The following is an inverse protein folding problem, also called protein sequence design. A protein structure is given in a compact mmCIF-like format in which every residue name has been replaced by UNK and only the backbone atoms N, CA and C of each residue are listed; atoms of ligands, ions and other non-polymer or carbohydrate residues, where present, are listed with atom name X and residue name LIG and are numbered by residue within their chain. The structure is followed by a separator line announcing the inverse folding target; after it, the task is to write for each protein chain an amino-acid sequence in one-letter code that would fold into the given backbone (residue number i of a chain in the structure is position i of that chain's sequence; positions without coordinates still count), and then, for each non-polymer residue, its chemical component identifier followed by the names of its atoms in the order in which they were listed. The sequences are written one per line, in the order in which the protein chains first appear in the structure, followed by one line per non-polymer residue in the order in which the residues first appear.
data_IF_503122835560
#
_entry.id   IF_503122835560
#
_cell.length_a   1.000
_cell.length_b   1.000
_cell.length_c   1.000
_cell.angle_alpha   90.00
_cell.angle_beta   90.00
_cell.angle_gamma   90.00
#
_symmetry.space_group_name_H-M   'P 1'
#
loop_
_entity.id
_entity.type
_entity.pdbx_description
1 polymer ?
#
# COMPACT_ATOMS: atom_id res chain seq x y z
N UNK A 1 67.65 2.60 49.55
CA UNK A 1 66.35 3.05 50.29
C UNK A 1 64.95 3.62 48.59
N UNK A 2 64.54 3.27 48.37
CA UNK A 2 62.70 2.71 48.07
C UNK A 2 62.49 4.29 47.50
N UNK A 3 62.52 4.06 46.11
CA UNK A 3 61.01 4.12 45.41
C UNK A 3 60.05 5.04 45.49
N UNK A 4 59.70 5.81 44.10
CA UNK A 4 58.43 5.46 43.59
C UNK A 4 58.35 6.00 42.39
N UNK A 5 57.84 5.09 41.70
CA UNK A 5 57.56 5.18 40.00
C UNK A 5 56.11 5.61 40.37
N UNK A 6 55.75 7.03 39.21
CA UNK A 6 54.64 7.36 38.91
C UNK A 6 54.30 6.78 37.01
N UNK A 7 53.57 5.96 37.32
CA UNK A 7 52.99 5.29 36.01
C UNK A 7 51.38 6.17 35.92
N UNK A 8 52.02 7.27 34.66
CA UNK A 8 50.54 7.95 33.99
C UNK A 8 49.96 7.17 33.07
N UNK A 9 49.10 6.87 33.72
CA UNK A 9 48.22 5.77 32.64
C UNK A 9 46.82 6.84 31.92
N UNK A 10 47.38 7.02 30.67
CA UNK A 10 45.99 7.93 29.99
C UNK A 10 45.45 6.58 29.53
N UNK A 11 44.28 6.36 29.74
CA UNK A 11 42.87 5.55 29.22
C UNK A 11 42.52 6.49 28.69
N UNK A 12 42.26 5.96 26.90
CA UNK A 12 41.77 6.70 25.80
C UNK A 12 40.14 5.76 26.04
N UNK A 13 39.12 6.19 26.44
CA UNK A 13 37.82 6.23 26.36
C UNK A 13 37.27 6.25 24.89
N UNK A 14 37.40 5.05 24.06
CA UNK A 14 36.84 5.08 22.95
C UNK A 14 35.36 4.91 23.05
N UNK A 15 34.31 5.98 23.11
CA UNK A 15 33.03 6.06 22.91
C UNK A 15 32.85 4.95 21.57
N UNK A 16 32.62 3.95 22.05
CA UNK A 16 31.19 3.16 20.68
C UNK A 16 29.93 3.82 20.46
N UNK A 17 29.94 4.63 19.55
CA UNK A 17 29.17 5.24 19.17
C UNK A 17 28.31 4.20 18.05
N UNK A 18 27.41 3.33 18.79
CA UNK A 18 26.34 2.36 18.23
C UNK A 18 25.23 3.15 17.62
N UNK A 19 25.91 3.63 16.22
CA UNK A 19 24.66 3.72 15.46
C UNK A 19 23.34 2.59 15.32
N UNK A 20 22.30 2.79 16.19
CA UNK A 20 20.89 1.90 15.73
C UNK A 20 20.76 2.29 14.18
N UNK A 21 21.12 0.83 13.36
CA UNK A 21 20.59 0.85 12.08
C UNK A 21 19.33 0.65 12.03
N UNK A 22 18.77 1.56 11.49
CA UNK A 22 17.34 1.78 11.00
C UNK A 22 16.49 0.67 10.24
N UNK A 23 15.61 -0.01 10.99
CA UNK A 23 15.33 -1.31 9.36
C UNK A 23 14.55 -0.60 8.57
N UNK A 24 15.23 -1.28 7.34
CA UNK A 24 15.01 -0.40 6.42
C UNK A 24 13.88 -1.53 5.61
N UNK A 25 12.31 -0.57 5.55
CA UNK A 25 11.30 -1.36 5.16
C UNK A 25 11.61 -1.83 3.57
N UNK A 26 11.57 -2.68 3.57
CA UNK A 26 11.85 -3.34 1.82
C UNK A 26 10.36 -3.38 0.99
N UNK A 27 9.86 -2.91 0.09
CA UNK A 27 8.63 -3.41 -0.55
C UNK A 27 9.32 -4.54 -2.10
N UNK A 28 8.88 -5.56 -1.36
CA UNK A 28 9.49 -6.79 -3.13
C UNK A 28 7.86 -7.21 -3.37
N UNK A 29 8.28 -7.08 -4.78
CA UNK A 29 7.10 -7.79 -6.12
C UNK A 29 7.51 -8.89 -6.37
N UNK A 30 6.57 -9.81 -6.15
CA UNK A 30 6.97 -11.01 -7.07
C UNK A 30 5.73 -11.95 -6.89
N UNK A 31 6.29 -13.19 -7.22
CA UNK A 31 5.05 -14.48 -7.08
C UNK A 31 5.46 -15.79 -6.14
N UNK A 32 4.83 -15.99 -5.57
CA UNK A 32 5.32 -17.05 -4.10
C UNK A 32 4.90 -18.36 -4.46
N UNK A 33 5.97 -18.85 -4.73
CA UNK A 33 6.32 -20.78 -5.01
C UNK A 33 6.21 -21.26 -4.37
N UNK A 34 6.34 -21.00 -3.20
CA UNK A 34 6.07 -22.43 -1.78
C UNK A 34 5.98 -21.66 -0.25
N UNK A 35 4.46 -21.93 0.57
CA UNK A 35 4.45 -21.93 1.64
C UNK A 35 4.98 -22.90 2.68
N UNK A 36 6.09 -22.78 3.20
CA UNK A 36 6.43 -23.44 4.44
C UNK A 36 6.30 -23.00 6.41
N UNK A 37 5.13 -23.12 6.31
CA UNK A 37 4.35 -22.81 7.70
C UNK A 37 4.12 -21.52 7.76
N UNK A 38 5.22 -20.78 8.38
CA UNK A 38 5.29 -19.08 8.13
C UNK A 38 6.05 -19.00 7.23
N UNK A 39 6.72 -19.16 6.68
CA UNK A 39 8.13 -19.14 5.57
C UNK A 39 7.22 -19.01 3.94
N UNK A 40 7.45 -18.09 3.82
CA UNK A 40 7.20 -17.76 2.02
C UNK A 40 8.33 -17.64 1.11
N UNK A 41 8.22 -18.38 -0.06
CA UNK A 41 9.46 -18.21 -0.64
C UNK A 41 8.95 -17.74 -1.70
N UNK A 42 9.24 -16.59 -2.20
CA UNK A 42 8.92 -15.35 -3.38
C UNK A 42 9.98 -15.45 -4.19
N UNK A 43 9.71 -15.71 -5.85
CA UNK A 43 10.60 -15.09 -6.93
C UNK A 43 10.23 -13.84 -7.30
N UNK A 44 11.34 -12.77 -6.72
CA UNK A 44 11.07 -11.81 -7.00
C UNK A 44 11.16 -11.05 -8.75
N UNK A 45 10.02 -10.23 -8.97
CA UNK A 45 10.43 -9.80 -10.68
C UNK A 45 11.73 -9.38 -11.27
N UNK A 46 12.59 -9.24 -10.42
CA UNK A 46 14.19 -9.12 -10.74
C UNK A 46 14.84 -10.35 -10.61
N UNK A 47 14.16 -11.53 -10.47
CA UNK A 47 14.77 -12.90 -10.71
C UNK A 47 15.45 -13.16 -9.85
N UNK A 48 15.72 -12.80 -8.38
CA UNK A 48 16.09 -13.23 -6.91
C UNK A 48 14.84 -13.78 -6.02
N UNK A 49 15.46 -14.95 -5.75
CA UNK A 49 14.37 -15.80 -4.59
C UNK A 49 14.81 -15.18 -3.55
N UNK A 50 13.55 -15.40 -2.91
CA UNK A 50 13.72 -14.48 -0.99
C UNK A 50 12.90 -15.35 -0.46
N UNK A 51 13.25 -15.56 0.70
CA UNK A 51 12.22 -16.17 2.34
C UNK A 51 12.19 -15.23 2.89
N UNK A 52 10.78 -15.17 3.03
CA UNK A 52 9.99 -14.33 3.58
C UNK A 52 9.12 -14.92 5.36
N UNK A 53 9.87 -14.54 6.50
CA UNK A 53 8.72 -15.32 8.00
C UNK A 53 8.29 -14.23 7.95
N UNK A 54 6.89 -15.03 8.07
CA UNK A 54 5.76 -13.66 8.69
C UNK A 54 5.44 -14.00 10.17
N UNK A 55 5.10 -12.51 10.57
CA UNK A 55 5.11 -12.54 12.20
C UNK A 55 3.47 -13.63 12.14
N UNK A 56 2.97 -13.78 13.74
CA UNK A 56 2.12 -14.12 14.19
C UNK A 56 0.61 -13.50 13.74
N UNK A 57 0.99 -12.30 13.58
CA UNK A 57 0.24 -10.92 13.39
C UNK A 57 -0.03 -10.24 12.03
N UNK A 58 0.74 -10.79 10.89
CA UNK A 58 0.82 -10.35 9.83
C UNK A 58 0.26 -9.83 9.22
N UNK A 59 -0.42 -9.06 7.97
CA UNK A 59 -1.57 -8.17 7.70
C UNK A 59 -1.53 -8.76 5.91
N UNK A 60 -2.36 -10.06 5.83
CA UNK A 60 -2.37 -10.60 4.73
C UNK A 60 -3.61 -9.81 4.04
N UNK A 61 -3.45 -9.28 3.09
CA UNK A 61 -4.52 -8.73 1.74
C UNK A 61 -4.38 -9.30 0.65
N UNK A 62 -5.74 -9.86 0.61
CA UNK A 62 -6.32 -10.48 -1.03
C UNK A 62 -7.09 -9.82 -1.72
N UNK A 63 -7.21 -9.54 -3.01
CA UNK A 63 -8.15 -9.49 -3.68
C UNK A 63 -9.03 -10.92 -4.25
N UNK A 64 -10.45 -10.69 -4.13
CA UNK A 64 -11.20 -11.35 -4.52
C UNK A 64 -12.37 -10.94 -5.52
N UNK A 65 -12.82 -11.50 -6.59
CA UNK A 65 -13.98 -11.23 -7.22
C UNK A 65 -15.10 -10.67 -6.57
N UNK A 66 -15.50 -9.45 -6.87
CA UNK A 66 -16.41 -8.37 -6.55
C UNK A 66 -17.35 -8.27 -7.86
N UNK A 67 -18.76 -7.87 -7.88
CA UNK A 67 -19.38 -7.53 -8.98
C UNK A 67 -20.06 -5.63 -8.60
N UNK A 68 -20.56 -5.18 -9.32
CA UNK A 68 -21.14 -3.52 -9.31
C UNK A 68 -22.29 -3.85 -8.47
N UNK A 69 -23.06 -4.59 -8.02
CA UNK A 69 -23.83 -4.90 -7.69
C UNK A 69 -23.27 -4.87 -5.98
N UNK A 70 -22.20 -5.99 -5.57
CA UNK A 70 -21.71 -5.14 -3.91
C UNK A 70 -21.47 -3.86 -3.64
N UNK A 71 -21.37 -2.82 -5.02
CA UNK A 71 -21.12 -1.24 -4.85
C UNK A 71 -22.46 -0.64 -3.99
N UNK A 72 -22.58 -0.46 -3.02
CA UNK A 72 -23.97 0.40 -1.90
C UNK A 72 -23.47 1.51 -1.58
N UNK A 73 -24.39 2.76 -1.40
CA UNK A 73 -24.27 3.62 -0.45
C UNK A 73 -23.25 3.52 0.23
N UNK A 74 -22.08 4.04 0.50
CA UNK A 74 -21.26 4.23 1.15
C UNK A 74 -20.00 3.39 1.36
N UNK A 75 -20.69 2.74 0.55
CA UNK A 75 -19.22 1.25 0.43
C UNK A 75 -18.31 2.43 -0.18
N UNK A 76 -16.67 1.92 0.73
CA UNK A 76 -15.70 2.63 0.17
C UNK A 76 -14.64 1.69 -0.38
N UNK A 77 -14.13 2.48 -1.90
CA UNK A 77 -14.23 1.82 -3.08
C UNK A 77 -12.31 2.84 -3.37
N UNK A 78 -11.68 2.07 -3.85
CA UNK A 78 -11.11 2.65 -5.30
C UNK A 78 -10.67 2.53 -6.37
N UNK A 79 -10.77 3.32 -7.19
CA UNK A 79 -10.78 3.31 -8.58
C UNK A 79 -9.63 3.77 -9.19
N UNK A 80 -9.12 3.12 -10.00
CA UNK A 80 -7.63 3.36 -10.94
C UNK A 80 -8.71 3.91 -12.96
N UNK A 81 -8.21 5.00 -12.61
CA UNK A 81 -9.01 5.45 -14.20
C UNK A 81 -8.20 6.63 -14.91
N UNK A 82 -9.24 6.37 -16.08
CA UNK A 82 -8.39 7.61 -17.25
C UNK A 82 -9.04 9.05 -17.15
N UNK A 83 -8.55 9.80 -16.70
CA UNK A 83 -9.63 11.44 -16.31
C UNK A 83 -9.66 11.53 -18.15
N UNK A 84 -11.12 11.64 -17.73
CA UNK A 84 -11.89 12.34 -19.42
C UNK A 84 -12.05 14.09 -19.68
N UNK A 85 -12.18 14.67 -20.86
CA UNK A 85 -12.17 15.54 -21.06
C UNK A 85 -13.47 16.39 -20.48
N UNK A 86 -14.65 15.70 -20.33
CA UNK A 86 -15.72 16.26 -19.19
C UNK A 86 -15.61 16.10 -18.00
N UNK A 87 -14.41 15.77 -17.49
CA UNK A 87 -14.09 15.92 -15.94
C UNK A 87 -14.49 14.39 -15.35
N UNK A 88 -15.26 13.24 -16.28
CA UNK A 88 -15.65 12.43 -15.63
C UNK A 88 -14.27 11.44 -15.38
N UNK A 89 -14.01 10.22 -15.01
CA UNK A 89 -13.21 9.01 -14.77
C UNK A 89 -13.39 7.55 -15.06
N UNK A 90 -13.12 7.49 -16.29
CA UNK A 90 -13.24 6.09 -17.07
C UNK A 90 -12.42 5.44 -16.35
N UNK A 91 -13.30 4.22 -15.70
CA UNK A 91 -12.27 3.39 -14.80
C UNK A 91 -11.79 2.20 -15.44
N UNK A 92 -10.52 1.82 -14.91
CA UNK A 92 -9.74 0.75 -16.03
C UNK A 92 -9.91 -0.24 -14.23
N UNK A 93 -10.05 -0.04 -13.47
CA UNK A 93 -10.22 -0.87 -12.35
C UNK A 93 -11.06 -0.16 -11.41
N UNK A 94 -12.24 -1.07 -10.33
CA UNK A 94 -12.64 -0.74 -9.46
C UNK A 94 -12.49 -1.92 -8.15
N UNK A 95 -12.04 -1.30 -6.77
CA UNK A 95 -11.82 -2.39 -6.01
C UNK A 95 -12.53 -1.86 -4.69
N UNK A 96 -13.18 -3.09 -3.94
CA UNK A 96 -13.80 -2.71 -3.22
C UNK A 96 -13.37 -2.42 -1.68
N UNK A 97 -13.06 -2.02 -0.91
CA UNK A 97 -11.84 -2.48 0.60
C UNK A 97 -12.92 -2.46 1.74
N UNK A 98 -12.47 -3.43 1.97
CA UNK A 98 -13.19 -4.12 3.73
C UNK A 98 -13.10 -3.31 4.42
N UNK A 99 -14.09 -3.23 5.43
CA UNK A 99 -14.24 -1.94 6.76
C UNK A 99 -13.14 -1.42 7.23
N UNK A 100 -12.46 -2.51 7.50
CA UNK A 100 -11.28 -1.91 8.50
C UNK A 100 -10.00 -1.00 7.92
N UNK A 101 -10.24 -1.37 6.70
CA UNK A 101 -9.27 -0.43 5.52
C UNK A 101 -9.58 0.93 4.72
N UNK A 102 -11.14 1.47 5.66
CA UNK A 102 -11.42 2.79 5.00
C UNK A 102 -10.75 3.59 5.37
N UNK A 103 -10.57 4.63 4.61
CA UNK A 103 -9.59 5.91 4.65
C UNK A 103 -8.26 5.44 3.90
N UNK A 104 -7.80 4.26 3.36
CA UNK A 104 -6.78 3.49 2.32
C UNK A 104 -6.64 4.57 1.75
N UNK A 105 -5.69 5.68 1.55
CA UNK A 105 -5.41 6.39 0.42
C UNK A 105 -6.63 7.20 -0.27
N UNK A 106 -7.03 7.54 0.92
CA UNK A 106 -8.50 8.90 0.36
C UNK A 106 -8.42 9.99 -0.55
N UNK A 107 -9.12 10.31 -1.13
CA UNK A 107 -9.04 11.57 -2.10
C UNK A 107 -8.88 10.87 -3.41
N UNK A 108 -8.20 11.87 -4.32
CA UNK A 108 -7.99 11.82 -5.88
C UNK A 108 -6.38 12.37 -6.32
N UNK A 109 -6.00 11.51 -6.71
CA UNK A 109 -4.66 11.41 -7.14
C UNK A 109 -3.57 10.94 -8.27
N UNK A 110 -2.69 11.48 -8.87
CA UNK A 110 -2.37 10.68 -10.12
C UNK A 110 -2.23 9.05 -9.58
N UNK A 111 -1.77 8.06 -10.43
CA UNK A 111 -1.69 6.92 -10.05
C UNK A 111 -0.66 6.36 -11.46
N UNK A 112 0.76 6.21 -10.79
CA UNK A 112 2.22 6.03 -11.65
C UNK A 112 1.93 4.92 -12.38
N UNK A 113 1.55 3.38 -11.78
CA UNK A 113 1.54 1.85 -12.26
C UNK A 113 0.80 2.52 -14.10
N UNK A 114 0.00 3.48 -14.36
CA UNK A 114 -0.33 3.69 -15.48
C UNK A 114 -0.32 5.17 -16.17
N UNK A 115 0.14 5.35 -16.74
CA UNK A 115 0.70 6.58 -17.47
C UNK A 115 -0.44 7.50 -17.31
N UNK A 116 -0.42 8.72 -17.17
CA UNK A 116 -1.23 9.74 -17.05
C UNK A 116 -3.07 9.35 -15.92
N UNK A 117 -2.64 8.07 -15.46
CA UNK A 117 -3.92 7.69 -15.20
C UNK A 117 -4.34 8.62 -13.28
N UNK A 118 -5.32 8.20 -12.84
CA UNK A 118 -5.36 8.54 -11.71
C UNK A 118 -6.12 7.62 -10.55
N UNK A 119 -5.67 7.56 -9.32
CA UNK A 119 -6.60 7.00 -8.31
C UNK A 119 -7.61 7.74 -7.85
N UNK A 120 -8.60 7.38 -7.41
CA UNK A 120 -9.77 7.73 -6.78
C UNK A 120 -10.72 6.91 -5.65
N UNK A 121 -10.16 7.55 -4.46
CA UNK A 121 -10.34 6.53 -2.87
C UNK A 121 -11.78 7.40 -2.16
N UNK A 122 -12.91 6.74 -2.05
CA UNK A 122 -13.63 7.71 -1.35
C UNK A 122 -15.07 6.11 -0.97
N UNK A 123 -16.15 6.87 -0.60
CA UNK A 123 -17.51 6.33 -0.49
C UNK A 123 -18.18 6.72 -1.56
N UNK A 124 -18.60 5.35 -2.13
CA UNK A 124 -20.11 5.34 -3.37
C UNK A 124 -21.03 6.72 -2.93
N UNK A 125 -21.30 7.29 -3.83
CA UNK A 125 -22.74 7.74 -3.25
C UNK A 125 -23.52 8.05 -4.42
N UNK A 126 -24.78 7.98 -3.55
CA UNK A 126 -25.84 7.93 -5.04
C UNK A 126 -25.99 6.58 -5.66
N UNK A 127 -26.70 5.81 -5.95
CA UNK A 127 -27.36 4.71 -6.61
C UNK A 127 -26.05 4.68 -7.71
N UNK A 128 -25.38 3.48 -8.01
CA UNK A 128 -25.05 2.84 -9.39
C UNK A 128 -26.14 2.93 -10.62
N UNK A 129 -26.03 3.70 -11.22
CA UNK A 129 -26.35 3.38 -13.12
C UNK A 129 -25.66 2.67 -13.25
N UNK A 130 -26.68 1.80 -14.00
CA UNK A 130 -26.35 1.11 -15.24
C UNK A 130 -27.05 1.95 -16.62
N UNK A 131 -26.00 2.09 -17.37
CA UNK A 131 -26.41 3.26 -18.96
C UNK A 131 -25.87 2.34 -19.76
N UNK A 132 -26.07 2.84 -20.57
CA UNK A 132 -26.03 2.44 -22.27
C UNK A 132 -24.43 1.85 -22.53
N UNK A 133 -23.85 2.90 -21.96
CA UNK A 133 -22.25 3.13 -22.17
C UNK A 133 -21.41 2.49 -21.12
N UNK A 134 -22.08 2.12 -20.15
CA UNK A 134 -21.18 0.99 -18.57
C UNK A 134 -22.19 1.58 -17.72
N UNK A 135 -22.06 1.35 -16.45
CA UNK A 135 -22.33 1.38 -15.01
C UNK A 135 -21.38 2.92 -14.32
N UNK A 136 -22.69 3.90 -13.78
CA UNK A 136 -21.66 4.87 -13.51
C UNK A 136 -22.23 5.08 -11.97
N UNK A 137 -21.21 5.61 -11.15
CA UNK A 137 -21.29 5.90 -9.96
C UNK A 137 -20.19 7.45 -8.98
N UNK A 138 -20.77 7.94 -8.04
CA UNK A 138 -20.16 9.08 -7.62
C UNK A 138 -19.59 8.66 -6.82
N UNK A 139 -18.03 9.12 -6.38
CA UNK A 139 -17.05 8.58 -5.64
C UNK A 139 -16.77 10.10 -4.92
N UNK A 140 -17.00 9.91 -3.61
CA UNK A 140 -16.95 11.11 -2.65
C UNK A 140 -15.76 10.44 -1.81
N UNK A 141 -15.11 11.92 -1.31
CA UNK A 141 -13.74 11.67 -0.47
C UNK A 141 -13.96 13.51 0.19
N UNK A 142 -13.39 13.73 1.34
CA UNK A 142 -12.97 14.56 2.38
C UNK A 142 -13.07 16.33 1.38
N UNK A 143 -12.42 16.10 -0.11
CA UNK A 143 -12.04 17.43 -0.12
C UNK A 143 -13.00 17.34 -1.60
N UNK A 144 -13.89 16.47 -1.93
CA UNK A 144 -14.53 16.69 -3.16
C UNK A 144 -15.32 15.45 -3.88
N UNK A 145 -15.38 14.84 -4.73
CA UNK A 145 -15.97 13.91 -5.55
C UNK A 145 -15.70 13.32 -6.47
N UNK A 146 -15.66 12.44 -7.22
CA UNK A 146 -15.47 12.48 -8.84
C UNK A 146 -16.86 11.42 -9.41
N UNK A 147 -17.17 11.52 -10.58
CA UNK A 147 -18.03 10.88 -11.59
C UNK A 147 -17.18 9.75 -11.72
N UNK A 148 -17.27 8.05 -11.64
CA UNK A 148 -16.59 7.06 -11.99
C UNK A 148 -17.55 6.67 -13.30
N UNK A 149 -17.31 6.39 -14.51
CA UNK A 149 -18.01 5.98 -15.67
C UNK A 149 -17.12 4.29 -16.52
#
# INVERSE_FOLDING_TARGET
MIRRIQIALAGAMIAACCTAATAQTLRVRGTIQKVDGNVLTLKSTDGAELKLALTDNAMIVAVMKASMADIKEGTFLGSAAMPQPDGSQRALEVHIFPEPMRGTGEGHRPYAPVPNSTMTNGSASGATVAGVDGSTMMVKYKDGEKKIV
#
